data_IF_552731843610
#
_entry.id   IF_552731843610
#
_cell.length_a   1.000
_cell.length_b   1.000
_cell.length_c   1.000
_cell.angle_alpha   90.00
_cell.angle_beta   90.00
_cell.angle_gamma   90.00
#
_symmetry.space_group_name_H-M   'P 1'
#
loop_
_entity.id
_entity.type
_entity.pdbx_description
1 polymer ?
#
# COMPACT_ATOMS: atom_id res chain seq x y z
N UNK A 1 -25.80 -56.64 26.79
CA UNK A 1 -25.45 -55.64 26.60
C UNK A 1 -24.52 -54.80 26.81
N UNK A 2 -24.58 -53.95 25.00
CA UNK A 2 -23.62 -53.56 24.53
C UNK A 2 -23.41 -51.91 24.61
N UNK A 3 -22.47 -51.74 25.19
CA UNK A 3 -22.24 -50.23 24.96
C UNK A 3 -20.90 -49.92 24.01
N UNK A 4 -21.90 -49.20 22.80
CA UNK A 4 -21.40 -48.47 21.70
C UNK A 4 -20.52 -47.19 22.09
N UNK A 5 -19.09 -47.54 22.34
CA UNK A 5 -18.09 -46.38 22.46
C UNK A 5 -18.13 -45.50 21.30
N UNK A 6 -18.99 -44.47 21.68
CA UNK A 6 -18.13 -43.63 20.39
C UNK A 6 -17.19 -42.49 20.60
N UNK A 7 -16.09 -42.74 19.72
CA UNK A 7 -15.02 -41.62 19.74
C UNK A 7 -15.40 -40.21 18.93
N UNK A 8 -16.18 -39.20 20.10
CA UNK A 8 -16.17 -37.65 19.41
C UNK A 8 -14.96 -37.53 19.29
N UNK A 9 -14.62 -37.49 17.47
CA UNK A 9 -13.13 -36.78 17.00
C UNK A 9 -13.72 -35.49 16.91
N UNK A 10 -13.46 -34.72 18.27
CA UNK A 10 -13.12 -33.00 17.98
C UNK A 10 -12.03 -32.44 16.55
N UNK A 11 -12.38 -32.45 15.57
CA UNK A 11 -11.44 -31.63 14.75
C UNK A 11 -11.55 -30.52 15.07
N UNK A 12 -10.48 -30.26 15.70
CA UNK A 12 -9.69 -28.48 16.05
C UNK A 12 -9.55 -27.74 14.64
N UNK A 13 -10.29 -27.31 13.75
CA UNK A 13 -10.20 -26.22 13.10
C UNK A 13 -9.55 -25.37 13.75
N UNK A 14 -7.71 -25.19 13.46
CA UNK A 14 -7.22 -23.83 14.34
C UNK A 14 -7.30 -22.91 13.36
N UNK A 15 -7.74 -21.99 13.82
CA UNK A 15 -7.59 -20.35 13.19
C UNK A 15 -6.49 -19.89 13.02
N UNK A 16 -5.78 -19.31 12.16
CA UNK A 16 -4.67 -18.57 12.21
C UNK A 16 -4.87 -17.56 12.29
N UNK A 17 -4.98 -17.00 13.48
CA UNK A 17 -4.85 -15.83 14.48
C UNK A 17 -3.90 -15.62 14.70
N UNK A 18 -3.23 -14.06 14.91
CA UNK A 18 -2.15 -13.63 15.87
C UNK A 18 -2.60 -13.21 16.81
N UNK A 19 -1.93 -13.28 18.08
CA UNK A 19 -2.42 -13.02 19.67
C UNK A 19 -1.64 -11.07 19.17
N UNK A 20 -2.56 -10.89 19.80
CA UNK A 20 -1.89 -9.31 20.36
C UNK A 20 -1.83 -9.36 22.23
N UNK A 21 -0.72 -9.37 22.72
CA UNK A 21 -0.61 -9.32 24.00
C UNK A 21 -0.33 -7.79 24.50
N UNK A 22 -1.02 -7.07 25.13
CA UNK A 22 -1.24 -6.19 26.37
C UNK A 22 -0.37 -6.49 27.20
N UNK A 23 0.72 -5.38 27.38
CA UNK A 23 1.51 -5.11 28.92
C UNK A 23 1.19 -4.13 30.06
N UNK A 24 1.26 -4.84 30.91
CA UNK A 24 0.56 -3.76 31.70
C UNK A 24 1.69 -2.25 32.24
N UNK A 25 2.69 -2.54 31.30
CA UNK A 25 3.14 -0.65 30.91
C UNK A 25 2.94 -0.16 30.14
N UNK A 26 1.77 -1.00 29.29
CA UNK A 26 0.86 -0.09 28.17
C UNK A 26 1.80 -0.21 26.71
N UNK A 27 2.99 -1.25 26.86
CA UNK A 27 3.45 -1.50 25.33
C UNK A 27 2.32 -3.12 24.74
N UNK A 28 2.08 -3.16 23.73
CA UNK A 28 1.54 -4.51 23.15
C UNK A 28 3.06 -5.26 22.02
N UNK A 29 2.52 -6.22 22.21
CA UNK A 29 3.28 -7.06 21.31
C UNK A 29 2.34 -8.19 20.20
N UNK A 30 2.92 -8.25 18.91
CA UNK A 30 2.00 -9.17 18.35
C UNK A 30 3.01 -10.35 18.06
N UNK A 31 2.09 -11.39 17.70
CA UNK A 31 2.70 -12.82 17.22
C UNK A 31 1.43 -13.45 17.43
N UNK A 32 2.35 -14.96 17.02
CA UNK A 32 1.66 -16.12 17.42
C UNK A 32 1.79 -16.53 18.86
N UNK A 33 1.05 -17.08 19.49
CA UNK A 33 1.50 -17.62 20.64
C UNK A 33 1.75 -19.52 20.79
N UNK A 34 2.88 -19.71 20.72
CA UNK A 34 3.36 -21.25 20.19
C UNK A 34 2.97 -22.15 21.48
N UNK A 35 3.37 -21.73 22.64
CA UNK A 35 3.51 -22.15 23.51
C UNK A 35 2.87 -21.66 25.09
N UNK A 36 2.04 -22.12 25.92
CA UNK A 36 1.55 -20.59 26.74
C UNK A 36 1.86 -21.71 28.02
N UNK A 37 2.91 -20.83 29.13
CA UNK A 37 2.36 -21.95 30.98
C UNK A 37 1.74 -21.24 31.66
N UNK A 38 2.23 -21.73 32.86
CA UNK A 38 1.57 -21.23 34.13
C UNK A 38 2.37 -19.35 34.29
N UNK A 39 3.71 -19.79 34.15
CA UNK A 39 4.53 -18.36 34.42
C UNK A 39 4.84 -17.68 32.81
N UNK A 40 4.56 -18.03 32.27
CA UNK A 40 4.90 -17.56 30.95
C UNK A 40 4.70 -17.88 29.15
N UNK A 41 4.27 -16.84 28.32
CA UNK A 41 3.84 -17.12 27.36
C UNK A 41 5.14 -17.03 26.27
N UNK A 42 5.32 -17.73 24.98
CA UNK A 42 6.00 -17.65 24.10
C UNK A 42 5.48 -17.36 22.63
N UNK A 43 5.50 -16.17 22.14
CA UNK A 43 5.31 -15.53 21.24
C UNK A 43 6.22 -15.97 19.96
N UNK A 44 5.63 -16.12 18.87
CA UNK A 44 6.38 -16.26 17.41
C UNK A 44 5.91 -15.00 16.54
N UNK A 45 7.24 -14.00 16.32
CA UNK A 45 7.18 -13.05 15.70
C UNK A 45 8.38 -13.18 14.66
N UNK A 46 7.94 -12.45 13.55
CA UNK A 46 8.74 -12.26 12.65
C UNK A 46 10.51 -12.47 12.63
N UNK A 47 10.23 -11.83 13.63
CA UNK A 47 12.16 -11.35 14.19
C UNK A 47 12.27 -12.68 15.28
N UNK A 48 11.79 -13.60 14.96
CA UNK A 48 11.62 -14.53 16.40
C UNK A 48 10.78 -15.22 17.45
N UNK A 49 11.61 -15.55 18.69
CA UNK A 49 11.03 -15.86 19.71
C UNK A 49 10.80 -15.26 20.91
N UNK A 50 9.66 -14.83 20.98
CA UNK A 50 9.62 -13.86 22.36
C UNK A 50 9.04 -14.59 23.68
N UNK A 51 10.08 -14.48 24.67
CA UNK A 51 9.02 -14.79 25.89
C UNK A 51 8.58 -13.69 26.63
N UNK A 52 7.39 -13.79 27.20
CA UNK A 52 7.00 -12.82 27.98
C UNK A 52 6.03 -13.12 29.20
N UNK A 53 6.84 -12.94 30.50
CA UNK A 53 6.42 -13.07 31.77
C UNK A 53 4.61 -12.90 31.65
N UNK A 54 4.08 -13.89 32.30
CA UNK A 54 3.07 -14.03 32.52
C UNK A 54 2.42 -12.31 33.91
N UNK A 55 3.31 -12.49 34.47
CA UNK A 55 3.06 -11.15 35.19
C UNK A 55 2.75 -9.87 34.95
N UNK A 56 3.71 -9.50 33.67
CA UNK A 56 3.97 -8.25 33.13
C UNK A 56 2.54 -7.85 32.08
N UNK A 57 1.66 -9.09 31.16
CA UNK A 57 0.76 -9.52 31.06
C UNK A 57 -0.49 -8.67 31.74
N UNK A 58 -1.37 -7.81 31.41
CA UNK A 58 -2.54 -7.52 31.05
C UNK A 58 -3.79 -8.17 30.42
N UNK A 59 -3.97 -8.55 29.51
CA UNK A 59 -5.08 -9.02 28.79
C UNK A 59 -4.42 -9.48 27.44
N UNK A 60 -4.72 -10.23 26.54
CA UNK A 60 -4.60 -11.32 25.08
C UNK A 60 -5.55 -11.28 24.73
N UNK A 61 -5.83 -10.46 23.18
CA UNK A 61 -6.88 -10.42 22.45
C UNK A 61 -6.33 -11.30 21.29
N UNK A 62 -6.90 -12.31 20.83
CA UNK A 62 -6.93 -12.80 19.41
C UNK A 62 -7.53 -11.71 18.07
N UNK A 63 -6.21 -11.03 17.58
CA UNK A 63 -6.28 -10.45 16.27
C UNK A 63 -6.94 -11.61 15.41
N UNK A 64 -8.30 -11.40 14.18
CA UNK A 64 -8.56 -11.87 13.69
C UNK A 64 -7.82 -11.95 12.29
N UNK A 65 -7.55 -12.67 11.52
CA UNK A 65 -7.10 -12.69 10.31
C UNK A 65 -7.13 -11.55 9.52
N UNK A 66 -8.53 -11.25 9.39
CA UNK A 66 -9.00 -9.49 8.71
C UNK A 66 -7.77 -8.70 9.44
N UNK A 67 -7.69 -8.34 10.34
CA UNK A 67 -7.15 -7.59 10.88
C UNK A 67 -5.61 -7.71 11.04
N UNK A 68 -4.90 -8.61 10.90
CA UNK A 68 -3.57 -9.12 10.41
C UNK A 68 -3.30 -8.85 9.40
N UNK A 69 -4.02 -8.81 8.22
CA UNK A 69 -3.94 -8.68 6.94
C UNK A 69 -4.33 -6.82 6.58
N UNK A 70 -4.59 -6.64 7.45
CA UNK A 70 -5.27 -5.00 7.35
C UNK A 70 -4.13 -4.20 7.90
N UNK A 71 -3.53 -4.67 8.71
CA UNK A 71 -2.15 -4.37 9.21
C UNK A 71 -1.11 -3.97 7.91
N UNK A 72 -0.70 -5.21 7.82
CA UNK A 72 0.00 -5.82 7.04
C UNK A 72 -0.14 -4.93 5.55
N UNK A 73 -1.27 -4.84 5.29
CA UNK A 73 -1.71 -3.87 3.89
C UNK A 73 -0.94 -2.57 3.84
N UNK A 74 -1.74 -1.99 5.18
CA UNK A 74 -1.09 -0.81 5.22
C UNK A 74 -0.19 0.09 5.80
N UNK A 75 0.87 -1.27 6.32
CA UNK A 75 2.31 -0.87 6.22
C UNK A 75 3.08 -1.18 4.94
N UNK A 76 2.36 -2.05 3.82
CA UNK A 76 3.32 -2.27 2.48
C UNK A 76 2.79 -0.97 2.21
N UNK A 77 1.87 -0.41 2.29
CA UNK A 77 1.07 1.33 1.98
C UNK A 77 1.68 2.62 1.98
N UNK A 78 2.85 2.03 3.39
CA UNK A 78 3.04 2.98 4.14
C UNK A 78 4.71 3.11 3.58
N UNK A 79 5.00 1.88 3.27
CA UNK A 79 6.48 1.82 2.50
C UNK A 79 6.20 2.12 0.81
N UNK A 80 4.84 2.46 0.38
CA UNK A 80 4.47 2.06 -0.77
C UNK A 80 4.95 1.07 -1.60
N UNK A 81 4.78 -0.08 -1.40
CA UNK A 81 4.70 -1.06 -1.54
C UNK A 81 3.17 -1.52 -2.15
N UNK A 82 2.60 -1.17 -3.30
CA UNK A 82 1.51 -0.92 -3.78
C UNK A 82 0.72 -2.44 -4.24
N UNK A 83 1.50 -3.32 -4.68
CA UNK A 83 1.40 -4.28 -4.99
C UNK A 83 1.21 -5.09 -4.19
N UNK A 84 1.86 -5.64 -3.11
CA UNK A 84 2.28 -6.47 -1.45
C UNK A 84 0.71 -5.67 -1.06
N UNK A 85 0.74 -4.04 -0.95
CA UNK A 85 -0.60 -3.56 -0.16
C UNK A 85 -1.88 -4.13 -0.84
N UNK A 86 -2.16 -4.25 -1.75
CA UNK A 86 -3.34 -5.21 -2.81
C UNK A 86 -3.58 -6.37 -2.55
N UNK A 87 -2.54 -7.26 -2.44
CA UNK A 87 -2.80 -8.64 -1.82
C UNK A 87 -3.28 -8.62 -0.28
N UNK A 88 -2.16 -8.08 -0.06
CA UNK A 88 -2.86 -8.28 1.38
C UNK A 88 -4.94 -7.54 2.20
N UNK A 89 -4.72 -6.26 1.46
CA UNK A 89 -6.40 -6.28 1.27
C UNK A 89 -7.39 -6.95 0.79
N UNK A 90 -6.74 -7.88 -0.29
CA UNK A 90 -7.87 -8.48 -1.01
C UNK A 90 -8.20 -9.74 0.16
N UNK A 91 -6.79 -10.15 0.43
CA UNK A 91 -6.84 -11.52 1.50
C UNK A 91 -7.78 -10.50 3.22
N UNK A 92 -7.95 -9.45 3.27
CA UNK A 92 -8.58 -8.99 4.51
C UNK A 92 -9.79 -9.30 4.25
N UNK A 93 -10.29 -8.66 2.85
CA UNK A 93 -11.79 -8.91 2.66
C UNK A 93 -12.42 -10.41 2.09
N UNK A 94 -11.47 -11.20 2.00
CA UNK A 94 -11.82 -12.87 1.86
C UNK A 94 -12.35 -13.26 3.04
N UNK A 95 -11.54 -12.60 4.42
CA UNK A 95 -11.60 -13.30 5.86
C UNK A 95 -13.08 -12.72 6.58
N UNK A 96 -13.20 -10.77 6.31
CA UNK A 96 -14.20 -10.23 6.45
C UNK A 96 -15.87 -10.78 5.94
N UNK A 97 -16.66 -11.13 6.60
CA UNK A 97 -18.27 -11.32 7.10
C UNK A 97 -18.51 -10.33 5.77
N UNK A 98 -19.54 -10.70 4.92
CA UNK A 98 -20.20 -9.98 4.00
C UNK A 98 -21.07 -8.40 4.59
N UNK A 99 -21.25 -8.73 5.95
CA UNK A 99 -22.15 -7.98 6.95
C UNK A 99 -21.06 -7.24 7.40
N UNK A 100 -20.08 -7.69 7.77
CA UNK A 100 -18.54 -6.98 8.59
C UNK A 100 -18.93 -5.45 8.56
N UNK A 101 -19.30 -4.50 9.15
CA UNK A 101 -18.90 -3.10 8.65
C UNK A 101 -17.48 -2.26 8.40
N UNK A 102 -16.51 -3.24 9.20
CA UNK A 102 -15.24 -2.88 8.45
C UNK A 102 -14.94 -3.33 7.07
N UNK A 103 -15.72 -4.62 6.20
CA UNK A 103 -15.61 -4.33 4.52
C UNK A 103 -15.76 -3.21 4.27
N UNK A 104 -16.60 -2.48 4.00
CA UNK A 104 -17.02 -0.73 2.96
C UNK A 104 -15.86 -0.52 3.53
N UNK A 105 -15.34 -0.28 4.65
CA UNK A 105 -13.66 0.38 4.96
C UNK A 105 -12.36 0.11 4.22
N UNK A 106 -12.26 -1.20 4.35
CA UNK A 106 -11.26 -2.11 3.16
C UNK A 106 -11.32 -1.85 2.33
N UNK A 107 -12.98 -2.02 1.36
CA UNK A 107 -12.78 -1.85 -0.19
C UNK A 107 -12.49 -0.51 -0.42
N UNK A 108 -13.22 0.53 0.50
CA UNK A 108 -12.63 1.75 -0.26
C UNK A 108 -11.21 2.15 0.54
N UNK A 109 -10.25 1.68 1.07
CA UNK A 109 -8.86 1.87 1.05
C UNK A 109 -8.23 1.12 -0.02
N UNK A 110 -8.94 -0.13 -0.71
CA UNK A 110 -8.03 -1.13 -1.44
C UNK A 110 -8.26 -0.39 -2.82
N UNK A 111 -9.77 0.33 -2.99
CA UNK A 111 -9.84 1.47 -4.23
C UNK A 111 -8.60 2.52 -4.22
N UNK A 112 -8.68 3.44 -3.13
CA UNK A 112 -7.42 4.36 -3.13
C UNK A 112 -6.03 3.87 -3.75
N UNK A 113 -5.53 2.59 -2.72
CA UNK A 113 -4.81 2.03 -3.60
C UNK A 113 -4.74 1.84 -4.84
N UNK A 114 -5.71 1.03 -5.24
CA UNK A 114 -5.93 0.66 -7.01
C UNK A 114 -5.28 2.45 -7.81
N UNK A 115 -5.95 2.94 -7.12
CA UNK A 115 -5.64 4.61 -7.42
C UNK A 115 -4.73 5.10 -7.71
N UNK A 116 -3.60 4.52 -6.84
CA UNK A 116 -2.49 5.29 -6.61
C UNK A 116 -1.33 4.62 -7.21
N UNK A 117 -1.35 3.40 -7.71
CA UNK A 117 -0.54 2.41 -8.29
C UNK A 117 -1.25 2.14 -9.70
N UNK A 118 -2.10 3.26 -10.31
CA UNK A 118 -2.52 2.90 -11.71
C UNK A 118 -1.36 3.71 -12.38
N UNK A 119 -0.53 2.86 -13.48
CA UNK A 119 0.47 3.54 -14.08
C UNK A 119 -0.17 4.13 -15.14
N UNK A 120 -1.19 4.01 -15.78
CA UNK A 120 -1.85 4.92 -16.56
C UNK A 120 -2.18 6.77 -15.48
N UNK A 121 -2.33 6.90 -14.47
CA UNK A 121 -3.20 7.99 -13.95
C UNK A 121 -1.71 8.68 -13.45
N UNK A 122 -0.50 7.57 -12.98
CA UNK A 122 1.06 8.77 -13.31
C UNK A 122 1.00 9.55 -14.69
N UNK A 123 1.06 8.93 -15.43
CA UNK A 123 1.62 9.25 -17.03
C UNK A 123 0.67 10.31 -17.38
N UNK A 124 -1.36 10.44 -16.89
CA UNK A 124 -1.55 11.35 -17.36
C UNK A 124 -1.42 13.15 -16.61
N UNK A 125 -1.05 12.46 -14.72
CA UNK A 125 -0.92 13.30 -14.18
C UNK A 125 0.44 13.85 -14.55
N UNK A 126 1.46 13.34 -15.32
CA UNK A 126 2.53 14.16 -15.92
C UNK A 126 2.10 15.00 -17.11
N UNK A 127 1.34 14.00 -17.94
CA UNK A 127 1.10 15.16 -19.12
C UNK A 127 0.19 16.05 -18.84
N UNK A 128 -0.43 16.31 -17.84
CA UNK A 128 -1.85 17.34 -17.50
C UNK A 128 -0.74 18.53 -16.95
N UNK A 129 0.60 18.24 -15.87
CA UNK A 129 1.43 18.77 -15.62
C UNK A 129 2.31 20.11 -16.70
N UNK A 130 2.58 18.81 -17.89
CA UNK A 130 3.08 19.64 -18.64
C UNK A 130 2.32 20.76 -19.58
N UNK A 131 1.10 20.15 -19.82
CA UNK A 131 0.40 21.34 -20.10
C UNK A 131 0.14 22.46 -19.73
N UNK A 132 0.76 22.36 -17.98
CA UNK A 132 0.21 24.07 -17.31
C UNK A 132 1.63 24.41 -17.15
N UNK A 133 2.83 23.69 -17.61
CA UNK A 133 3.86 24.38 -18.22
C UNK A 133 4.19 25.58 -19.16
N UNK A 134 3.08 25.96 -20.19
CA UNK A 134 2.97 26.75 -21.17
C UNK A 134 3.99 25.82 -22.09
N UNK A 135 3.90 26.63 -23.67
CA UNK A 135 4.77 25.83 -24.32
C UNK A 135 6.05 25.69 -23.90
N UNK A 136 6.47 24.32 -24.30
CA UNK A 136 8.09 24.02 -24.09
C UNK A 136 9.34 25.15 -24.34
N UNK A 137 9.97 25.63 -23.47
CA UNK A 137 10.52 26.85 -23.93
C UNK A 137 12.23 26.32 -24.51
N UNK A 138 12.07 25.40 -25.10
CA UNK A 138 13.00 24.66 -25.63
C UNK A 138 12.32 23.97 -27.06
N UNK A 139 11.29 24.02 -27.12
CA UNK A 139 10.24 23.73 -28.50
C UNK A 139 11.14 24.62 -29.28
N UNK A 140 11.75 23.94 -29.85
CA UNK A 140 12.75 25.02 -31.04
C UNK A 140 12.09 25.52 -31.75
N UNK A 141 11.85 26.74 -32.09
CA UNK A 141 11.15 27.55 -32.98
C UNK A 141 11.87 26.79 -34.17
N UNK A 142 10.50 26.47 -35.24
CA UNK A 142 11.12 25.94 -36.29
C UNK A 142 12.58 26.44 -37.13
N UNK A 143 13.27 26.01 -37.23
CA UNK A 143 14.66 26.86 -37.79
C UNK A 143 14.18 27.46 -39.20
N UNK A 144 12.71 27.21 -40.06
CA UNK A 144 12.67 27.78 -41.14
C UNK A 144 11.94 28.65 -40.74
N UNK A 145 10.72 29.16 -39.81
CA UNK A 145 10.59 30.41 -39.31
C UNK A 145 11.73 31.37 -39.15
N UNK A 146 13.01 30.75 -38.21
CA UNK A 146 13.41 31.90 -37.97
C UNK A 146 14.68 32.16 -39.67
N UNK A 147 14.52 31.17 -40.23
CA UNK A 147 15.61 31.46 -41.59
C UNK A 147 14.75 32.42 -42.49
N UNK A 148 13.58 32.41 -42.47
CA UNK A 148 12.41 33.38 -43.13
C UNK A 148 12.43 34.93 -42.92
N UNK A 149 12.71 34.97 -41.67
CA UNK A 149 12.86 36.36 -40.82
C UNK A 149 14.13 36.66 -41.38
N UNK A 150 15.85 35.82 -41.23
CA UNK A 150 16.81 36.22 -41.35
C UNK A 150 16.64 37.23 -43.25
N UNK A 151 16.28 36.33 -43.80
CA UNK A 151 16.13 36.48 -45.36
C UNK A 151 15.02 37.22 -45.67
N UNK A 152 13.97 37.74 -44.68
CA UNK A 152 13.42 38.44 -44.90
C UNK A 152 13.89 39.91 -44.40
N UNK A 153 14.85 40.13 -43.61
CA UNK A 153 15.93 41.36 -43.23
C UNK A 153 17.27 41.43 -44.09
N UNK A 154 17.30 40.07 -44.92
CA UNK A 154 18.68 40.98 -45.54
C UNK A 154 18.04 41.21 -46.94
N UNK A 155 17.14 41.21 -47.48
CA UNK A 155 16.58 41.80 -48.99
C UNK A 155 16.14 43.13 -48.46
N UNK A 156 15.91 43.62 -47.40
CA UNK A 156 15.44 44.90 -47.16
C UNK A 156 17.00 45.80 -47.01
N UNK A 157 18.19 45.14 -46.77
CA UNK A 157 19.39 45.80 -46.84
C UNK A 157 20.20 45.88 -48.26
N UNK A 158 19.88 45.02 -48.88
CA UNK A 158 20.53 44.81 -50.89
C UNK A 158 19.64 46.11 -51.49
N UNK A 159 18.31 46.66 -50.91
CA UNK A 159 17.70 47.64 -51.65
C UNK A 159 18.05 48.94 -50.88
N UNK A 160 18.58 49.36 -49.93
CA UNK A 160 19.11 50.34 -49.14
C UNK A 160 20.56 50.85 -49.53
N UNK A 161 21.13 49.68 -50.36
CA UNK A 161 22.90 50.07 -50.43
C UNK A 161 22.64 50.46 -52.43
N UNK A 162 21.22 49.92 -52.84
CA UNK A 162 20.87 50.56 -54.44
C UNK A 162 20.66 52.04 -53.90
N UNK A 163 20.07 52.46 -53.09
CA UNK A 163 20.06 54.34 -53.01
C UNK A 163 21.08 55.24 -53.07
N UNK A 164 22.04 54.98 -52.57
CA UNK A 164 23.26 55.43 -52.18
C UNK A 164 24.46 55.49 -52.98
N UNK A 165 24.24 55.12 -54.37
CA UNK A 165 24.71 55.69 -55.78
C UNK A 165 24.57 57.01 -56.30
#
# INVERSE_FOLDING_TARGET
MNRLLLPLLLVATGSVAADVIHLRHGRTLRGKIVRETHDALVLRTPQGEIVVRRSTVDRVEEESAAELYLGQARDAVRDQDYGIARQHFALALEELDARDPLREQVEAELAAVKRRSDPYLRKSAGAARWAQLGPDPFAREEPEARVRELMAGAEVRADLRGQLV
#
